data_IF_198413622583
#
_entry.id   IF_198413622583
#
_cell.length_a   1.000
_cell.length_b   1.000
_cell.length_c   1.000
_cell.angle_alpha   90.00
_cell.angle_beta   90.00
_cell.angle_gamma   90.00
#
_symmetry.space_group_name_H-M   'P 1'
#
loop_
_entity.id
_entity.type
_entity.pdbx_description
1 polymer ?
#
# COMPACT_ATOMS: atom_id res chain seq x y z
N UNK A 1 4.15 13.16 -4.08
CA UNK A 1 3.06 12.27 -4.81
C UNK A 1 3.01 10.73 -3.76
N UNK A 2 4.27 10.13 -4.59
CA UNK A 2 5.01 8.83 -4.08
C UNK A 2 4.56 8.56 -2.86
N UNK A 3 6.09 9.34 -2.02
CA UNK A 3 6.30 8.96 -0.85
C UNK A 3 4.87 8.65 -0.05
N UNK A 4 3.86 9.69 0.34
CA UNK A 4 2.74 9.88 0.61
C UNK A 4 1.72 8.53 0.25
N UNK A 5 1.69 8.06 -1.19
CA UNK A 5 0.90 7.04 -1.52
C UNK A 5 1.78 5.93 -0.74
N UNK A 6 2.89 5.52 -1.09
CA UNK A 6 3.76 4.67 -0.43
C UNK A 6 3.22 4.37 1.07
N UNK A 7 3.34 5.42 2.08
CA UNK A 7 2.68 5.55 3.37
C UNK A 7 1.55 4.90 3.91
N UNK A 8 0.71 5.49 2.70
CA UNK A 8 -0.75 4.68 2.92
C UNK A 8 -1.14 3.97 2.38
N UNK A 9 -0.52 3.00 1.28
CA UNK A 9 -0.76 1.99 1.23
C UNK A 9 0.64 0.66 2.15
N UNK A 10 1.17 0.95 2.81
CA UNK A 10 2.25 -0.07 4.04
C UNK A 10 1.70 0.30 4.93
N UNK A 11 0.56 0.42 5.51
CA UNK A 11 -0.49 0.55 6.98
C UNK A 11 0.04 -0.43 8.07
N UNK A 12 1.33 -0.04 8.47
CA UNK A 12 1.63 -0.46 9.46
C UNK A 12 2.54 -1.95 9.26
N UNK A 13 2.28 -3.07 8.38
CA UNK A 13 2.78 -3.92 7.47
C UNK A 13 4.50 -3.53 7.31
N UNK A 14 5.62 -4.73 8.11
CA UNK A 14 6.52 -4.56 8.29
C UNK A 14 6.72 -5.34 7.04
N UNK A 15 7.79 -4.55 6.39
CA UNK A 15 8.57 -5.52 5.09
C UNK A 15 10.07 -5.80 4.88
N UNK A 16 9.99 -7.21 4.41
CA UNK A 16 11.57 -7.40 4.06
C UNK A 16 11.70 -7.60 3.03
N UNK A 17 12.78 -7.47 2.36
CA UNK A 17 13.49 -7.53 0.67
C UNK A 17 14.35 -8.68 0.71
N UNK A 18 14.06 -9.68 -0.14
CA UNK A 18 14.76 -10.84 -0.29
C UNK A 18 15.17 -11.19 -2.02
N UNK A 19 16.28 -12.06 -1.81
CA UNK A 19 17.08 -11.78 -3.13
C UNK A 19 17.98 -13.24 -3.23
N UNK A 20 17.05 -14.14 -4.33
CA UNK A 20 17.95 -15.22 -4.76
C UNK A 20 17.64 -15.67 -6.11
N UNK A 21 18.72 -16.11 -6.59
CA UNK A 21 18.88 -16.51 -8.49
C UNK A 21 18.02 -17.20 -8.82
N UNK A 22 17.43 -18.20 -8.41
CA UNK A 22 16.27 -19.16 -8.19
C UNK A 22 15.44 -18.48 -7.99
N UNK A 23 14.97 -17.69 -7.44
CA UNK A 23 13.66 -17.18 -6.73
C UNK A 23 13.01 -18.06 -5.77
N UNK A 24 13.37 -19.33 -5.82
CA UNK A 24 12.99 -20.53 -4.78
C UNK A 24 13.43 -20.41 -3.13
N UNK A 25 14.37 -19.98 -3.27
CA UNK A 25 14.95 -20.36 -1.62
C UNK A 25 14.30 -18.52 -1.23
N UNK A 26 14.52 -17.59 -2.04
CA UNK A 26 13.80 -16.09 -1.76
C UNK A 26 11.85 -16.29 -0.87
N UNK A 27 11.42 -17.31 -1.85
CA UNK A 27 9.99 -17.81 -1.90
C UNK A 27 9.69 -18.72 -0.96
N UNK A 28 10.81 -19.57 -0.05
CA UNK A 28 10.87 -19.80 0.70
C UNK A 28 10.90 -19.13 2.07
N UNK A 29 12.06 -18.78 2.41
CA UNK A 29 12.45 -17.19 3.06
C UNK A 29 11.26 -16.51 3.59
N UNK A 30 9.92 -15.95 2.14
CA UNK A 30 9.15 -14.80 2.26
C UNK A 30 8.08 -15.99 3.41
N UNK A 31 7.94 -17.48 3.22
CA UNK A 31 7.01 -17.92 3.83
C UNK A 31 7.24 -18.03 5.47
N UNK A 32 8.65 -18.14 6.15
CA UNK A 32 9.22 -17.93 7.26
C UNK A 32 9.19 -16.71 8.01
N UNK A 33 9.15 -15.50 7.28
CA UNK A 33 8.99 -14.48 7.41
C UNK A 33 7.83 -13.82 7.71
N UNK A 34 6.47 -14.20 6.44
CA UNK A 34 5.03 -14.73 6.81
C UNK A 34 4.38 -14.80 8.24
N UNK A 35 5.11 -15.86 8.48
CA UNK A 35 5.02 -16.73 9.99
C UNK A 35 5.19 -15.52 11.03
N UNK A 36 6.27 -15.07 10.89
CA UNK A 36 6.85 -13.60 11.53
C UNK A 36 5.94 -12.46 11.71
N UNK A 37 5.09 -12.20 11.14
CA UNK A 37 4.19 -10.67 10.61
C UNK A 37 4.74 -10.19 9.34
N UNK A 38 5.87 -10.27 8.56
CA UNK A 38 6.46 -9.66 7.72
C UNK A 38 5.71 -10.25 6.55
N UNK A 39 5.71 -8.85 5.65
CA UNK A 39 5.61 -9.10 4.02
C UNK A 39 7.17 -8.92 3.55
N UNK A 40 6.82 -10.19 2.40
CA UNK A 40 8.19 -9.93 1.48
C UNK A 40 8.24 -9.74 0.19
N UNK A 41 8.81 -8.79 0.02
CA UNK A 41 9.30 -8.55 -1.83
C UNK A 41 10.51 -9.62 -2.23
N UNK A 42 10.60 -10.04 -3.63
CA UNK A 42 11.33 -10.89 -4.08
C UNK A 42 11.98 -10.13 -5.09
N UNK A 43 13.54 -10.15 -5.34
CA UNK A 43 14.73 -9.70 -6.37
C UNK A 43 15.18 -11.64 -6.89
N UNK A 44 15.10 -11.19 -7.78
CA UNK A 44 15.63 -12.24 -8.53
C UNK A 44 17.24 -11.83 -9.04
N UNK A 45 17.46 -10.45 -9.59
CA UNK A 45 18.89 -10.60 -9.74
C UNK A 45 19.05 -9.16 -8.68
N UNK A 46 20.59 -9.06 -8.83
CA UNK A 46 21.22 -7.77 -7.84
C UNK A 46 20.66 -6.28 -8.54
N UNK A 47 19.92 -6.44 -9.39
CA UNK A 47 19.50 -4.94 -10.02
C UNK A 47 18.24 -4.85 -9.94
N UNK A 48 17.44 -6.52 -9.88
CA UNK A 48 15.92 -6.13 -8.90
C UNK A 48 16.25 -5.71 -7.87
N UNK A 49 17.05 -6.08 -6.94
CA UNK A 49 17.11 -5.81 -5.70
C UNK A 49 17.42 -4.10 -5.33
N UNK A 50 18.34 -3.99 -5.59
CA UNK A 50 19.01 -2.60 -5.52
C UNK A 50 17.63 -1.69 -6.21
N UNK A 51 17.29 -1.94 -7.51
CA UNK A 51 16.10 -0.71 -7.33
C UNK A 51 14.77 -1.13 -6.90
N UNK A 52 14.28 -2.32 -5.98
CA UNK A 52 13.27 -2.36 -4.96
C UNK A 52 13.73 -2.08 -3.47
N UNK A 53 14.72 -2.02 -3.46
CA UNK A 53 15.32 -1.31 -1.87
C UNK A 53 15.68 0.00 -1.89
N UNK A 54 16.03 1.14 -3.35
CA UNK A 54 15.79 2.38 -3.44
C UNK A 54 14.78 3.06 -4.04
N UNK A 55 13.19 2.23 -4.53
CA UNK A 55 12.44 2.57 -4.86
C UNK A 55 11.51 2.36 -3.26
N UNK A 56 11.48 1.78 -2.53
CA UNK A 56 10.92 1.42 -1.17
C UNK A 56 11.56 1.79 0.15
N UNK A 57 11.56 2.42 0.85
CA UNK A 57 12.14 2.80 2.03
C UNK A 57 12.10 2.37 3.26
N UNK A 58 10.99 0.99 3.43
CA UNK A 58 10.36 0.48 4.09
C UNK A 58 10.52 -0.86 4.81
N UNK A 59 12.13 -1.16 4.15
CA UNK A 59 12.34 -2.46 4.27
C UNK A 59 13.33 -2.32 5.56
N UNK A 60 12.68 -3.15 6.62
CA UNK A 60 13.67 -3.27 7.70
C UNK A 60 14.85 -4.41 8.11
N UNK A 61 14.65 -4.86 6.92
CA UNK A 61 16.25 -5.60 6.27
C UNK A 61 16.47 -6.16 5.10
N UNK A 62 17.49 -6.63 4.78
CA UNK A 62 17.44 -7.55 3.01
C UNK A 62 17.84 -8.50 3.68
N UNK A 63 17.36 -9.79 2.98
CA UNK A 63 17.59 -11.27 3.28
C UNK A 63 17.91 -11.50 1.52
N UNK A 64 19.42 -11.70 1.13
CA UNK A 64 20.06 -12.23 -0.04
C UNK A 64 21.35 -12.97 0.04
N UNK A 65 20.80 -14.21 -0.74
CA UNK A 65 21.34 -15.27 -1.18
C UNK A 65 22.97 -14.78 -1.91
N UNK A 66 24.43 -15.37 -1.22
CA UNK A 66 25.66 -14.91 -1.32
C UNK A 66 25.69 -14.85 -3.24
N UNK A 67 24.98 -15.80 -3.76
CA UNK A 67 25.29 -16.58 -5.14
C UNK A 67 24.19 -15.69 -6.00
N UNK A 68 23.54 -14.29 -5.55
CA UNK A 68 22.66 -13.29 -6.23
C UNK A 68 24.38 -12.91 -7.34
N UNK A 69 23.49 -12.64 -8.73
CA UNK A 69 24.02 -11.94 -9.78
C UNK A 69 23.66 -10.99 -10.09
N UNK A 70 24.09 -10.09 -11.27
CA UNK A 70 23.73 -8.81 -12.29
C UNK A 70 23.22 -8.03 -11.67
N UNK A 71 23.84 -7.11 -10.45
CA UNK A 71 25.20 -7.41 -10.25
C UNK A 71 25.73 -8.74 -9.37
N UNK A 72 27.00 -9.25 -9.03
CA UNK A 72 27.14 -9.86 -7.49
C UNK A 72 27.09 -9.38 -6.32
N UNK A 73 27.07 -9.88 -5.58
CA UNK A 73 26.24 -9.52 -3.60
C UNK A 73 27.55 -8.93 -3.36
N UNK A 74 28.84 -8.53 -3.78
CA UNK A 74 29.75 -7.29 -2.98
C UNK A 74 29.43 -6.05 -3.93
N UNK A 75 28.79 -5.96 -5.21
CA UNK A 75 28.68 -4.58 -5.57
C UNK A 75 26.84 -4.33 -5.54
N UNK A 76 26.40 -5.38 -5.41
CA UNK A 76 24.71 -4.68 -4.64
C UNK A 76 24.94 -4.01 -3.29
N UNK A 77 26.05 -4.80 -2.37
CA UNK A 77 26.38 -4.33 -1.32
C UNK A 77 26.72 -2.84 -1.79
N UNK A 78 27.79 -2.87 -2.21
CA UNK A 78 28.10 -1.23 -2.41
C UNK A 78 27.31 -0.28 -2.88
N UNK A 79 26.64 -0.82 -3.88
CA UNK A 79 25.41 0.11 -4.44
C UNK A 79 24.51 0.66 -3.55
N UNK A 80 24.07 -0.15 -2.10
CA UNK A 80 23.07 -0.34 -1.45
C UNK A 80 23.86 1.11 -0.19
N UNK A 81 25.14 0.68 -0.14
CA UNK A 81 25.92 1.73 0.88
C UNK A 81 25.77 3.10 0.42
N UNK A 82 26.47 3.18 -1.24
CA UNK A 82 26.34 4.14 -1.49
C UNK A 82 24.80 5.33 -1.52
N UNK A 83 23.87 4.87 -0.96
CA UNK A 83 22.65 5.27 -1.47
C UNK A 83 22.49 5.91 -0.13
N UNK A 84 22.32 7.38 0.58
CA UNK A 84 21.64 7.46 1.79
C UNK A 84 20.58 7.24 2.06
N UNK A 85 19.54 6.67 1.64
CA UNK A 85 18.23 5.95 1.66
C UNK A 85 18.43 4.07 2.22
N UNK A 86 19.25 3.88 2.07
CA UNK A 86 19.64 2.40 1.85
C UNK A 86 20.65 2.30 2.18
N UNK A 87 21.75 3.33 3.11
CA UNK A 87 23.17 2.57 3.68
C UNK A 87 23.25 2.10 5.06
N UNK A 88 21.81 2.58 5.66
CA UNK A 88 22.30 1.97 7.21
C UNK A 88 20.89 0.61 7.28
N UNK A 89 20.46 0.48 5.92
CA UNK A 89 19.43 -1.13 5.82
C UNK A 89 20.41 -2.04 6.41
N UNK A 90 20.02 -2.89 7.41
CA UNK A 90 20.91 -4.44 7.76
C UNK A 90 20.56 -4.78 6.41
N UNK A 91 21.92 -5.54 6.25
CA UNK A 91 21.35 -7.00 5.03
C UNK A 91 22.30 -8.16 5.45
N UNK A 92 21.43 -8.84 5.56
CA UNK A 92 22.00 -10.65 5.60
C UNK A 92 22.47 -11.22 4.53
N UNK A 93 23.25 -11.74 4.30
CA UNK A 93 23.65 -12.58 3.10
C UNK A 93 23.88 -13.74 4.09
N UNK A 94 22.83 -14.81 3.18
CA UNK A 94 22.56 -16.40 3.07
C UNK A 94 23.32 -16.81 2.45
N UNK A 95 24.32 -17.92 3.01
CA UNK A 95 25.45 -18.24 2.26
C UNK A 95 25.50 -19.90 3.11
N UNK A 96 25.85 -20.73 2.04
CA UNK A 96 26.34 -22.51 2.35
C UNK A 96 27.75 -22.40 3.11
N UNK A 97 28.44 -21.75 3.01
CA UNK A 97 29.74 -21.39 3.62
C UNK A 97 29.64 -20.00 4.73
N UNK A 98 29.15 -19.57 5.87
CA UNK A 98 29.17 -18.40 6.45
C UNK A 98 30.07 -17.57 6.89
N UNK A 99 31.18 -18.93 7.08
CA UNK A 99 32.24 -18.36 7.90
C UNK A 99 33.17 -18.00 6.94
N UNK A 100 33.75 -18.69 5.61
CA UNK A 100 34.37 -18.32 4.73
C UNK A 100 34.59 -17.67 3.45
N UNK A 101 32.85 -17.67 2.46
CA UNK A 101 32.23 -17.26 1.68
C UNK A 101 33.15 -15.82 1.38
N UNK A 102 32.11 -15.45 -0.02
CA UNK A 102 32.48 -13.51 -0.38
C UNK A 102 31.18 -13.14 0.92
N UNK A 103 30.23 -13.63 1.25
CA UNK A 103 29.54 -12.89 2.29
C UNK A 103 30.13 -12.87 3.90
N UNK A 104 31.05 -14.04 3.87
CA UNK A 104 31.80 -13.66 5.11
C UNK A 104 32.63 -12.28 5.04
N UNK A 105 33.53 -12.35 3.91
CA UNK A 105 34.42 -11.01 3.94
C UNK A 105 33.83 -9.90 3.67
N UNK A 106 32.88 -9.74 3.10
CA UNK A 106 31.93 -8.47 2.95
C UNK A 106 31.89 -8.30 4.33
N UNK A 107 30.82 -9.05 5.07
CA UNK A 107 30.47 -8.68 6.63
C UNK A 107 31.54 -8.47 7.62
N UNK A 108 32.34 -8.94 7.07
CA UNK A 108 33.89 -8.29 8.19
C UNK A 108 34.33 -6.81 7.78
N UNK A 109 33.46 -6.11 6.51
CA UNK A 109 34.40 -4.98 6.09
C UNK A 109 32.95 -3.43 6.50
N UNK A 110 31.94 -3.89 6.59
CA UNK A 110 30.48 -3.57 6.44
C UNK A 110 29.68 -3.84 7.88
N UNK A 111 30.10 -3.01 9.11
CA UNK A 111 28.91 -3.28 10.47
C UNK A 111 27.38 -3.98 10.28
N UNK A 112 26.70 -3.17 9.20
CA UNK A 112 25.88 -3.43 8.78
C UNK A 112 25.28 -4.87 7.79
N UNK A 113 26.03 -5.23 7.34
CA UNK A 113 25.62 -6.64 6.68
C UNK A 113 26.65 -7.90 7.36
N UNK A 114 25.78 -8.80 7.25
CA UNK A 114 26.00 -9.74 8.24
C UNK A 114 25.67 -11.20 7.57
N UNK A 115 26.86 -12.38 7.69
CA UNK A 115 27.16 -13.60 6.75
C UNK A 115 26.27 -14.63 7.93
N UNK A 116 25.34 -15.43 7.25
CA UNK A 116 24.42 -16.24 8.05
C UNK A 116 23.91 -17.26 7.23
N UNK A 117 24.12 -18.81 7.93
CA UNK A 117 23.94 -19.96 7.34
C UNK A 117 22.02 -19.59 6.66
N UNK A 118 21.73 -20.50 5.81
CA UNK A 118 20.56 -20.75 5.07
C UNK A 118 19.65 -20.81 6.22
N UNK A 119 18.61 -20.49 6.61
CA UNK A 119 17.58 -20.31 7.77
C UNK A 119 16.66 -21.82 7.10
N UNK A 120 16.57 -23.06 7.91
CA UNK A 120 15.61 -23.70 7.53
C UNK A 120 14.13 -24.17 8.29
N UNK A 121 14.10 -23.02 9.57
CA UNK A 121 12.65 -22.95 10.42
C UNK A 121 12.70 -21.22 10.57
N UNK A 122 11.77 -20.88 11.27
CA UNK A 122 11.09 -19.96 11.42
C UNK A 122 12.21 -19.58 12.91
N UNK A 123 12.42 -20.44 13.53
CA UNK A 123 13.64 -20.31 15.03
C UNK A 123 14.61 -19.81 14.85
N UNK A 124 15.41 -20.36 13.63
CA UNK A 124 16.79 -20.69 12.82
C UNK A 124 16.74 -19.12 12.64
N UNK A 125 15.63 -18.59 11.64
CA UNK A 125 15.65 -17.21 11.27
C UNK A 125 15.43 -15.88 12.72
N UNK A 126 14.63 -16.32 13.18
CA UNK A 126 14.53 -15.50 14.79
C UNK A 126 16.12 -15.49 15.17
N UNK A 127 16.74 -16.32 15.52
CA UNK A 127 17.82 -16.22 15.89
C UNK A 127 18.67 -15.11 15.42
N UNK A 128 19.02 -15.85 14.11
CA UNK A 128 19.55 -14.64 13.19
C UNK A 128 19.31 -13.29 13.02
N UNK A 129 18.00 -12.99 12.72
CA UNK A 129 17.49 -11.60 12.74
C UNK A 129 17.49 -10.73 13.95
N UNK A 130 17.42 -11.28 15.57
CA UNK A 130 17.43 -11.12 16.51
C UNK A 130 19.11 -10.56 16.64
N UNK A 131 20.56 -11.30 16.20
CA UNK A 131 21.46 -10.61 16.26
C UNK A 131 22.05 -9.69 15.77
N UNK A 132 21.50 -10.05 14.58
CA UNK A 132 21.93 -8.69 13.28
C UNK A 132 21.05 -7.45 13.51
N UNK A 133 20.08 -7.69 13.82
CA UNK A 133 18.91 -6.19 14.58
C UNK A 133 19.53 -5.28 15.65
N UNK A 134 19.97 -6.47 16.86
CA UNK A 134 20.69 -5.60 17.70
C UNK A 134 22.27 -4.98 17.35
N UNK A 135 22.58 -5.96 16.02
CA UNK A 135 23.84 -5.43 16.52
C UNK A 135 24.36 -4.33 15.57
N UNK A 136 23.53 -4.19 14.16
CA UNK A 136 22.89 -2.74 13.76
C UNK A 136 22.89 -1.35 14.07
N UNK A 137 22.31 -1.64 15.46
CA UNK A 137 21.97 -0.74 16.15
C UNK A 137 20.18 0.00 15.61
N UNK A 138 19.90 -1.12 15.04
CA UNK A 138 18.39 -0.56 14.15
C UNK A 138 17.63 -0.75 14.80
N UNK A 139 17.01 0.71 14.61
CA UNK A 139 15.81 0.89 15.43
C UNK A 139 14.60 0.79 14.35
N UNK A 140 14.09 -0.51 14.62
CA UNK A 140 12.82 -0.17 13.16
C UNK A 140 11.90 0.53 13.72
N UNK A 141 11.33 0.66 12.64
CA UNK A 141 9.89 1.26 13.39
C UNK A 141 9.01 0.28 13.39
N UNK A 142 8.40 0.84 14.51
CA UNK A 142 7.53 -0.16 15.37
C UNK A 142 5.71 -0.21 14.49
N UNK A 143 5.26 -1.22 14.41
CA UNK A 143 3.93 -0.95 13.63
C UNK A 143 2.68 0.04 14.52
N UNK A 144 3.29 0.50 15.75
CA UNK A 144 2.30 1.45 15.65
C UNK A 144 2.81 3.11 15.05
N UNK A 145 4.10 3.21 15.18
CA UNK A 145 4.73 4.10 14.32
C UNK A 145 4.53 3.83 13.18
N UNK A 146 4.34 3.11 12.27
CA UNK A 146 4.14 2.61 10.77
C UNK A 146 2.24 3.09 10.43
N UNK A 147 1.64 2.97 11.43
CA UNK A 147 0.22 3.33 11.35
C UNK A 147 0.32 4.88 11.93
N UNK A 148 0.85 5.47 12.82
CA UNK A 148 0.69 6.81 12.71
C UNK A 148 1.35 7.38 11.31
N UNK A 149 2.28 7.18 10.72
CA UNK A 149 3.23 7.56 9.41
C UNK A 149 2.07 7.45 8.63
N UNK A 150 0.77 6.53 8.19
CA UNK A 150 0.02 6.17 7.55
C UNK A 150 -1.02 7.21 7.48
N UNK A 151 -1.88 7.46 9.28
CA UNK A 151 -2.36 8.19 9.43
C UNK A 151 -2.18 9.57 9.23
N UNK A 152 -0.93 9.98 9.34
CA UNK A 152 -0.12 11.31 8.70
C UNK A 152 0.04 11.56 7.38
N UNK A 153 0.34 10.37 6.36
CA UNK A 153 0.53 10.44 5.29
C UNK A 153 -1.00 11.06 4.42
N UNK A 154 -1.81 9.90 4.97
CA UNK A 154 -3.31 10.04 4.31
C UNK A 154 -4.10 11.95 4.99
N UNK A 155 -3.70 11.94 5.78
CA UNK A 155 -4.46 13.72 6.41
C UNK A 155 -3.38 14.89 5.86
N UNK A 156 -2.27 14.53 5.36
CA UNK A 156 -1.71 15.22 3.86
C UNK A 156 -2.16 14.81 3.13
N UNK A 157 -2.44 13.95 2.65
CA UNK A 157 -2.80 13.56 1.07
C UNK A 157 -4.40 14.53 1.13
N UNK A 158 -5.12 14.00 2.03
CA UNK A 158 -6.60 15.07 2.09
C UNK A 158 -6.27 16.44 2.09
N UNK A 159 -5.44 17.18 2.51
CA UNK A 159 -5.20 18.39 2.36
C UNK A 159 -4.99 19.02 1.31
N UNK A 160 -3.79 17.96 0.76
CA UNK A 160 -3.35 18.84 -0.71
C UNK A 160 -4.24 17.92 -1.80
N UNK A 161 -4.92 17.42 -1.70
CA UNK A 161 -6.48 17.08 -2.89
C UNK A 161 -7.41 18.27 -2.88
N UNK A 162 -7.67 18.92 -1.03
CA UNK A 162 -8.88 19.93 -1.24
C UNK A 162 -8.25 20.95 -1.86
N UNK A 163 -7.15 21.65 -1.26
CA UNK A 163 -6.39 22.50 -2.01
C UNK A 163 -5.84 22.66 -3.73
N UNK A 164 -6.17 23.44 -4.72
CA UNK A 164 -5.65 23.48 -5.77
C UNK A 164 -4.43 24.37 -6.12
N UNK A 165 -4.03 24.36 -5.05
CA UNK A 165 -2.48 24.92 -4.69
C UNK A 165 -1.38 24.17 -4.94
N UNK A 166 -2.61 23.23 -4.65
CA UNK A 166 -1.02 21.91 -4.49
C UNK A 166 -1.21 21.02 -5.24
N UNK A 167 -2.35 21.34 -6.52
CA UNK A 167 -2.01 20.18 -7.85
C UNK A 167 -0.72 19.43 -8.36
N UNK A 168 0.32 20.20 -8.70
CA UNK A 168 1.77 20.26 -8.97
C UNK A 168 1.95 18.63 -8.10
N UNK A 169 1.70 18.08 -7.16
CA UNK A 169 1.81 17.07 -6.17
C UNK A 169 1.54 15.69 -7.21
N UNK A 170 0.10 16.09 -7.86
CA UNK A 170 -0.53 15.05 -8.50
C UNK A 170 -0.86 13.90 -8.02
N UNK A 171 -1.11 14.07 -6.45
CA UNK A 171 -2.09 13.25 -5.98
C UNK A 171 -2.98 11.98 -6.54
N UNK A 172 -3.62 12.46 -7.51
CA UNK A 172 -4.52 11.70 -8.48
C UNK A 172 -4.29 10.56 -8.98
N UNK A 173 -3.22 10.70 -9.62
CA UNK A 173 -2.20 9.89 -10.03
C UNK A 173 -2.55 8.04 -9.32
N UNK A 174 -2.41 8.41 -7.96
CA UNK A 174 -2.28 7.48 -6.61
C UNK A 174 -3.63 6.91 -6.24
N UNK A 175 -4.54 7.34 -6.87
CA UNK A 175 -5.90 6.69 -6.28
C UNK A 175 -6.36 5.77 -6.46
N UNK A 176 -5.42 4.88 -6.59
CA UNK A 176 -5.26 3.33 -6.55
C UNK A 176 -4.97 2.91 -4.71
N UNK A 177 -3.72 3.09 -4.34
CA UNK A 177 -3.38 3.07 -3.09
C UNK A 177 -4.14 3.90 -2.09
N UNK A 178 -5.18 5.19 -2.45
CA UNK A 178 -5.48 5.85 -1.49
C UNK A 178 -7.13 4.84 -1.67
N UNK A 179 -7.63 4.60 -2.65
CA UNK A 179 -8.64 3.04 -3.04
C UNK A 179 -8.47 1.93 -1.61
N UNK A 180 -7.14 1.55 -1.75
CA UNK A 180 -6.91 0.78 -1.01
C UNK A 180 -7.02 0.73 0.48
N UNK A 181 -6.98 1.68 0.88
CA UNK A 181 -6.57 2.68 2.29
C UNK A 181 -8.02 2.15 2.90
N UNK A 182 -9.50 2.31 1.99
CA UNK A 182 -10.15 2.30 2.68
C UNK A 182 -10.90 1.13 3.39
N UNK A 183 -10.05 -0.32 2.93
CA UNK A 183 -10.29 -1.15 3.81
C UNK A 183 -9.20 -1.56 4.67
N UNK A 184 -8.31 -0.58 5.18
CA UNK A 184 -7.63 -0.62 6.21
C UNK A 184 -7.91 0.14 7.55
N UNK A 185 -8.18 -0.99 8.83
CA UNK A 185 -8.80 -0.14 9.76
C UNK A 185 -7.74 1.06 10.23
N UNK A 186 -8.39 1.79 10.86
CA UNK A 186 -8.14 3.39 11.28
C UNK A 186 -7.77 4.23 10.56
N UNK A 187 -7.40 4.11 8.95
CA UNK A 187 -7.44 5.48 8.37
C UNK A 187 -8.27 5.22 7.06
N UNK A 188 -9.45 4.43 7.32
CA UNK A 188 -10.55 4.21 6.28
C UNK A 188 -11.15 5.33 6.06
N UNK A 189 -11.68 6.13 7.43
CA UNK A 189 -12.47 7.23 7.00
C UNK A 189 -11.54 8.16 6.68
N UNK A 190 -10.18 8.67 7.01
CA UNK A 190 -9.61 9.90 6.20
C UNK A 190 -9.45 8.93 4.90
N UNK A 191 -9.29 7.94 4.44
CA UNK A 191 -9.18 7.59 2.87
C UNK A 191 -10.62 8.34 2.38
N UNK A 192 -11.49 7.97 2.36
CA UNK A 192 -12.98 8.14 2.39
C UNK A 192 -12.94 9.75 2.52
N UNK A 193 -12.57 10.41 3.15
CA UNK A 193 -12.90 11.96 2.61
C UNK A 193 -11.35 12.70 1.98
N UNK A 194 -10.25 11.98 1.91
CA UNK A 194 -9.77 11.46 0.69
C UNK A 194 -10.20 11.87 -0.35
N UNK A 195 -10.62 10.67 -0.82
CA UNK A 195 -11.28 10.55 -2.24
C UNK A 195 -12.51 11.36 -2.88
N UNK A 196 -13.05 12.48 -1.69
CA UNK A 196 -14.47 12.95 -2.33
C UNK A 196 -13.27 14.16 -2.95
N UNK A 197 -12.15 14.19 -2.90
CA UNK A 197 -11.38 14.86 -4.27
C UNK A 197 -11.09 14.72 -5.16
N UNK A 198 -11.51 13.59 -5.24
CA UNK A 198 -10.60 12.69 -6.38
C UNK A 198 -11.60 12.41 -7.71
N UNK A 199 -11.46 13.20 -8.97
CA UNK A 199 -12.30 12.90 -10.13
C UNK A 199 -11.87 11.79 -10.39
N UNK A 200 -12.36 10.86 -10.34
CA UNK A 200 -11.92 9.47 -10.89
C UNK A 200 -13.03 8.39 -10.75
N UNK A 201 -13.34 7.25 -11.83
CA UNK A 201 -14.27 6.45 -11.62
C UNK A 201 -13.92 5.43 -10.23
N UNK A 202 -12.47 5.20 -10.39
CA UNK A 202 -12.06 4.63 -9.32
C UNK A 202 -12.30 4.71 -7.89
N UNK A 203 -12.41 5.77 -7.55
CA UNK A 203 -12.83 6.25 -6.31
C UNK A 203 -14.07 6.69 -5.73
N UNK A 204 -14.94 7.00 -6.87
CA UNK A 204 -16.27 6.72 -6.63
C UNK A 204 -16.54 5.15 -6.63
N UNK A 205 -16.65 4.26 -7.26
CA UNK A 205 -16.53 2.56 -7.05
C UNK A 205 -16.12 2.00 -5.76
N UNK A 206 -15.16 2.67 -5.66
CA UNK A 206 -14.62 2.14 -3.71
C UNK A 206 -15.41 2.66 -3.11
N UNK A 207 -15.97 4.03 -2.80
CA UNK A 207 -16.30 4.77 -2.40
C UNK A 207 -17.38 3.81 -1.92
N UNK A 208 -18.80 3.94 -2.85
CA UNK A 208 -19.95 2.79 -3.07
C UNK A 208 -19.32 1.77 -2.82
N UNK A 209 -18.34 0.96 -2.75
CA UNK A 209 -17.90 -0.72 -2.99
C UNK A 209 -18.30 -0.43 -0.98
N UNK A 210 -17.71 0.48 -0.34
CA UNK A 210 -17.31 0.36 1.10
C UNK A 210 -18.79 0.60 1.74
N UNK A 211 -19.40 1.33 1.03
CA UNK A 211 -20.68 2.29 1.49
C UNK A 211 -22.15 0.85 1.28
N UNK A 212 -22.08 0.13 0.67
CA UNK A 212 -23.03 -0.43 0.08
C UNK A 212 -22.43 -1.95 0.82
N UNK A 213 -21.61 -2.23 1.35
CA UNK A 213 -21.42 -3.63 2.11
C UNK A 213 -21.75 -3.66 3.68
N UNK A 214 -22.79 -4.30 4.24
CA UNK A 214 -23.23 -4.62 5.41
C UNK A 214 -22.38 -4.92 5.89
N UNK A 215 -21.46 -5.73 5.59
CA UNK A 215 -20.50 -6.26 6.73
C UNK A 215 -19.76 -5.11 7.30
N UNK A 216 -19.13 -4.06 7.08
CA UNK A 216 -18.57 -3.09 7.43
C UNK A 216 -19.43 -1.87 8.36
N UNK A 217 -18.82 -1.52 8.95
CA UNK A 217 -19.36 -0.89 10.55
C UNK A 217 -20.04 0.52 9.61
N UNK A 218 -21.46 0.72 10.46
CA UNK A 218 -22.58 1.70 10.05
C UNK A 218 -21.71 3.29 9.79
N UNK A 219 -20.91 3.71 10.75
CA UNK A 219 -20.74 4.87 10.94
C UNK A 219 -19.61 5.05 9.47
N UNK A 220 -19.04 4.09 9.42
CA UNK A 220 -17.44 4.14 8.67
C UNK A 220 -18.70 4.32 6.82
N UNK A 221 -19.42 3.17 6.85
CA UNK A 221 -20.23 2.97 5.55
C UNK A 221 -20.87 4.77 5.42
N UNK A 222 -21.59 5.40 6.28
CA UNK A 222 -22.05 6.40 6.39
C UNK A 222 -21.36 7.54 5.57
N UNK A 223 -19.74 7.45 6.53
CA UNK A 223 -18.88 8.41 5.87
C UNK A 223 -18.24 7.91 4.69
N UNK A 224 -18.49 6.97 4.18
CA UNK A 224 -18.09 6.64 2.86
C UNK A 224 -19.22 7.06 1.65
N UNK A 225 -20.54 6.91 1.92
CA UNK A 225 -21.63 7.42 1.02
C UNK A 225 -21.41 8.87 1.45
N UNK A 226 -21.29 10.08 2.25
CA UNK A 226 -21.32 10.83 2.17
C UNK A 226 -20.26 11.40 1.59
N UNK A 227 -18.62 10.74 1.48
CA UNK A 227 -17.55 11.37 0.82
C UNK A 227 -18.06 10.99 -0.74
N UNK A 228 -18.85 10.50 -0.91
CA UNK A 228 -19.47 9.44 -2.55
C UNK A 228 -20.45 10.81 -3.06
N UNK A 229 -21.46 11.31 -2.31
CA UNK A 229 -21.92 12.52 -2.59
C UNK A 229 -21.02 13.78 -2.61
N UNK A 230 -20.63 14.10 -2.26
CA UNK A 230 -19.61 15.05 -2.27
C UNK A 230 -18.42 14.90 -3.32
N UNK A 231 -17.73 13.56 -3.70
CA UNK A 231 -17.65 13.62 -5.02
C UNK A 231 -18.40 13.85 -6.04
N UNK A 232 -19.09 13.45 -6.36
CA UNK A 232 -20.53 13.20 -7.22
C UNK A 232 -20.93 15.26 -7.39
N UNK A 233 -21.18 15.95 -6.25
CA UNK A 233 -21.52 17.06 -6.22
C UNK A 233 -20.53 18.13 -6.82
N UNK A 234 -19.04 17.82 -6.85
CA UNK A 234 -18.31 18.70 -7.55
C UNK A 234 -17.72 17.97 -8.96
N UNK A 235 -17.46 16.35 -9.23
CA UNK A 235 -17.46 16.11 -10.11
C UNK A 235 -18.12 15.26 -11.08
N UNK A 236 -19.29 15.35 -10.86
CA UNK A 236 -20.41 14.39 -11.59
C UNK A 236 -20.32 12.82 -11.31
N UNK A 237 -21.31 12.28 -11.62
CA UNK A 237 -21.23 10.78 -11.95
C UNK A 237 -20.65 10.39 -12.46
N UNK A 238 -19.66 9.59 -12.51
CA UNK A 238 -18.63 9.25 -12.91
C UNK A 238 -18.43 7.62 -13.14
N UNK A 239 -19.51 7.00 -12.99
CA UNK A 239 -19.67 5.54 -12.49
C UNK A 239 -20.34 5.15 -14.25
N UNK A 240 -19.85 3.66 -14.48
CA UNK A 240 -20.60 3.06 -16.05
C UNK A 240 -21.81 2.74 -15.52
N UNK A 241 -23.18 2.93 -16.29
CA UNK A 241 -24.45 2.96 -16.13
C UNK A 241 -24.61 1.43 -16.01
N UNK A 242 -23.75 0.13 -16.17
CA UNK A 242 -24.15 -1.00 -15.17
C UNK A 242 -23.71 -0.61 -13.92
N UNK A 243 -22.61 -0.47 -13.28
CA UNK A 243 -22.51 0.40 -11.55
C UNK A 243 -23.67 0.88 -11.21
N UNK A 244 -24.65 1.59 -11.48
CA UNK A 244 -25.22 2.69 -11.36
C UNK A 244 -26.49 1.45 -11.40
N UNK A 245 -26.59 0.91 -12.51
CA UNK A 245 -27.84 -0.20 -12.35
C UNK A 245 -27.70 -1.35 -10.97
N UNK A 246 -26.90 -1.20 -10.87
CA UNK A 246 -26.28 -2.36 -9.60
C UNK A 246 -26.43 -1.80 -8.40
N UNK A 247 -26.37 -0.40 -8.23
CA UNK A 247 -27.20 0.01 -7.18
C UNK A 247 -28.57 -0.16 -6.74
N UNK A 248 -29.03 -0.28 -7.91
CA UNK A 248 -30.31 0.04 -7.70
C UNK A 248 -30.73 -1.72 -7.45
N UNK A 249 -30.53 -2.32 -7.95
CA UNK A 249 -30.23 -3.89 -7.64
C UNK A 249 -30.11 -3.97 -6.51
N UNK A 250 -28.86 -3.51 -5.56
CA UNK A 250 -28.58 -3.84 -4.30
C UNK A 250 -29.69 -2.79 -3.21
N UNK A 251 -30.42 -1.43 -3.51
CA UNK A 251 -31.52 -1.46 -3.05
C UNK A 251 -32.46 -1.74 -2.63
N UNK A 252 -33.37 -2.54 -3.90
CA UNK A 252 -34.11 -3.72 -3.94
C UNK A 252 -33.92 -4.51 -2.78
N UNK A 253 -33.08 -5.54 -3.22
CA UNK A 253 -32.90 -6.40 -2.56
C UNK A 253 -32.36 -6.04 -1.43
N UNK A 254 -32.32 -4.69 -0.51
CA UNK A 254 -32.01 -4.34 1.07
C UNK A 254 -33.51 -4.31 1.31
N UNK A 255 -34.42 -4.27 0.53
CA UNK A 255 -35.79 -3.86 1.76
C UNK A 255 -35.97 -4.88 2.47
N UNK A 256 -35.45 -6.15 2.73
CA UNK A 256 -35.46 -6.90 3.97
C UNK A 256 -34.44 -7.03 4.91
N UNK A 257 -33.54 -6.12 4.65
CA UNK A 257 -32.03 -6.01 5.96
C UNK A 257 -32.75 -4.71 6.98
N UNK A 258 -31.60 -4.48 7.20
CA UNK A 258 -31.81 -3.51 8.75
C UNK A 258 -32.01 -1.73 7.88
N UNK A 259 -32.77 -1.17 8.74
CA UNK A 259 -32.87 0.09 8.26
C UNK A 259 -32.06 0.90 8.18
N UNK A 260 -30.67 0.97 8.55
CA UNK A 260 -29.66 1.56 8.36
C UNK A 260 -28.87 1.00 7.30
N UNK A 261 -29.16 0.30 6.60
CA UNK A 261 -28.36 -0.36 5.09
C UNK A 261 -29.01 0.49 3.77
N UNK A 262 -30.77 0.42 4.11
CA UNK A 262 -31.73 0.57 3.18
C UNK A 262 -31.68 2.62 3.26
N UNK A 263 -31.59 2.70 4.54
CA UNK A 263 -31.16 4.34 4.35
C UNK A 263 -29.64 4.86 3.66
N UNK A 264 -28.65 4.25 3.62
CA UNK A 264 -26.80 4.30 3.25
C UNK A 264 -27.50 3.81 1.75
N UNK A 265 -28.38 2.87 1.02
CA UNK A 265 -28.49 2.55 -0.52
C UNK A 265 -29.57 3.61 -0.97
N UNK A 266 -30.53 4.12 0.18
CA UNK A 266 -31.28 5.32 -1.08
C UNK A 266 -30.39 6.30 -1.15
N UNK A 267 -29.43 6.90 0.07
CA UNK A 267 -28.65 7.93 0.26
C UNK A 267 -27.64 7.91 -1.08
N UNK A 268 -27.31 6.99 -1.43
CA UNK A 268 -26.30 6.56 -2.75
C UNK A 268 -26.67 7.28 -4.17
N UNK A 269 -27.86 6.50 -3.88
CA UNK A 269 -29.05 6.79 -5.21
C UNK A 269 -29.63 7.78 -5.37
N UNK A 270 -29.91 8.76 -4.32
CA UNK A 270 -30.48 10.30 -4.20
C UNK A 270 -29.13 10.88 -4.90
N UNK A 271 -27.93 10.54 -3.95
CA UNK A 271 -26.78 11.48 -5.00
C UNK A 271 -26.65 10.85 -6.64
N UNK A 272 -26.80 10.18 -7.06
CA UNK A 272 -26.76 9.73 -8.43
C UNK A 272 -27.86 10.87 -9.21
N UNK A 273 -29.03 10.72 -8.75
CA UNK A 273 -30.26 11.07 -9.19
C UNK A 273 -30.41 12.53 -9.02
N UNK A 274 -29.69 13.31 -7.95
CA UNK A 274 -29.53 14.32 -8.33
C UNK A 274 -29.25 15.50 -9.25
N UNK A 275 -28.51 14.78 -10.23
CA UNK A 275 -27.26 15.79 -10.65
C UNK A 275 -27.94 15.05 -12.34
N UNK A 276 -28.71 14.08 -12.53
CA UNK A 276 -29.39 13.75 -13.84
C UNK A 276 -30.51 14.71 -13.99
N UNK A 277 -31.29 15.16 -13.17
CA UNK A 277 -32.11 16.17 -12.89
C UNK A 277 -31.57 17.66 -13.20
N UNK A 278 -30.49 17.86 -12.87
CA UNK A 278 -29.40 19.21 -13.07
C UNK A 278 -28.73 19.85 -15.09
N UNK A 279 -29.18 18.65 -15.57
CA UNK A 279 -28.63 18.73 -16.79
C UNK A 279 -30.12 19.13 -18.19
N UNK A 280 -29.90 20.61 -17.92
CA UNK A 280 -30.91 21.56 -19.16
C UNK A 280 -30.72 20.46 -20.44
N UNK A 281 -32.21 20.03 -20.72
CA UNK A 281 -32.45 18.84 -21.93
C UNK A 281 -31.95 20.12 -23.02
N UNK A 282 -30.91 19.93 -23.75
CA UNK A 282 -30.51 20.36 -24.99
C UNK A 282 -31.90 20.21 -25.77
N UNK A 283 -32.66 20.70 -26.23
CA UNK A 283 -33.84 20.86 -27.00
C UNK A 283 -32.53 20.90 -28.57
N UNK A 284 -32.63 19.28 -28.87
CA UNK A 284 -32.07 19.69 -30.20
C UNK A 284 -33.75 19.79 -30.97
N UNK A 285 -34.39 21.24 -30.92
CA UNK A 285 -35.34 21.72 -31.89
C UNK A 285 -34.24 22.78 -33.29
N UNK A 286 -34.08 21.62 -34.08
CA UNK A 286 -34.18 22.75 -35.46
C UNK A 286 -34.37 21.88 -36.56
N UNK A 287 -35.91 21.99 -36.54
CA UNK A 287 -36.61 21.85 -38.11
C UNK A 287 -36.47 23.00 -38.57
N UNK A 288 -36.09 22.73 -39.37
CA UNK A 288 -36.02 23.28 -41.49
C UNK A 288 -34.89 22.79 -42.07
#
# INVERSE_FOLDING_TARGET
GESLAYFISTAGVRKVLTGDVTGTKSQFWIGLLGQMGYSGDRATTGRDLVFSALTSSDYEFILVGETIQNPPIQEVVQLLRSQPRTAEIPIAIVSDNPEDGAGARISRRDDATFCIASPNSVDSLLRHARRFLQTAQYQGITINERFEQSERAIRWATMILADSKYEFYNLQRHTKYISEALFTPNISSAAAEALQHIPSPVAQKALVLLASNPGVDVSLRKTAAKAFKENIDKHGTLLTRPEVLAQYDLYNQSLGLDDATIDILGFILDAMEARVSAQPETNSDSGE
#
